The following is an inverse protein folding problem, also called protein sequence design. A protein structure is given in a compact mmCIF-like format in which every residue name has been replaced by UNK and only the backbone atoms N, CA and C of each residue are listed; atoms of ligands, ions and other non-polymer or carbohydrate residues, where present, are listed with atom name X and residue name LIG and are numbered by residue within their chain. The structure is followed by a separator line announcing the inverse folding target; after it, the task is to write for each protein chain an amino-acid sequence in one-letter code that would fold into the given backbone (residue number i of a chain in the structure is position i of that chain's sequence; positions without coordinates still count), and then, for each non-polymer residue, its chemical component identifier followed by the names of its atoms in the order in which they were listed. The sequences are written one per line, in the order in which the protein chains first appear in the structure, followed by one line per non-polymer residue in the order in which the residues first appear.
data_IF_335083318166
#
_entry.id   IF_335083318166
#
_cell.length_a   1.000
_cell.length_b   1.000
_cell.length_c   1.000
_cell.angle_alpha   90.00
_cell.angle_beta   90.00
_cell.angle_gamma   90.00
#
_symmetry.space_group_name_H-M   'P 1'
#
loop_
_entity.id
_entity.type
_entity.pdbx_description
1 polymer ?
#
# COMPACT_ATOMS: atom_id res chain seq x y z
N UNK A 1 0.22 14.66 -7.24
CA UNK A 1 -0.73 14.97 -5.72
C UNK A 1 -1.58 14.46 -5.98
N UNK A 2 -2.46 13.45 -6.42
CA UNK A 2 -3.54 13.18 -6.42
C UNK A 2 -3.93 12.04 -5.50
N UNK A 3 -2.57 11.24 -5.08
CA UNK A 3 -2.46 10.71 -3.84
C UNK A 3 -2.38 11.17 -3.04
N UNK A 4 -2.09 12.46 -2.14
CA UNK A 4 -2.23 13.13 -0.98
C UNK A 4 -3.59 13.64 -0.60
N UNK A 5 -4.40 14.41 -1.76
CA UNK A 5 -5.70 14.47 -2.07
C UNK A 5 -6.77 12.90 -1.72
N UNK A 6 -6.28 11.95 -2.46
CA UNK A 6 -7.16 10.81 -1.83
C UNK A 6 -6.78 10.58 -0.42
N UNK A 7 -5.87 10.69 -0.25
CA UNK A 7 -5.08 10.36 1.48
C UNK A 7 -6.24 10.94 2.73
N UNK A 8 -6.46 12.24 1.86
CA UNK A 8 -7.11 13.23 2.66
C UNK A 8 -8.55 13.22 3.15
N UNK A 9 -9.10 12.09 1.81
CA UNK A 9 -10.77 12.16 2.06
C UNK A 9 -11.11 10.46 2.43
N UNK A 10 -10.09 10.07 3.03
CA UNK A 10 -10.05 8.45 4.06
C UNK A 10 -10.82 8.85 5.83
N UNK A 11 -11.34 7.99 5.86
CA UNK A 11 -11.61 8.10 7.32
C UNK A 11 -11.43 6.52 7.91
N UNK A 12 -11.79 6.91 9.22
CA UNK A 12 -11.54 5.77 10.26
C UNK A 12 -12.74 4.49 9.73
N UNK A 13 -13.03 4.32 8.56
CA UNK A 13 -13.51 3.11 8.77
C UNK A 13 -12.91 2.79 7.33
N UNK A 14 -12.06 3.09 6.91
CA UNK A 14 -11.52 2.97 5.54
C UNK A 14 -9.52 1.96 6.01
N UNK A 15 -9.11 1.69 5.33
CA UNK A 15 -7.68 0.93 5.05
C UNK A 15 -6.86 1.48 3.74
N UNK A 16 -5.55 1.86 4.33
CA UNK A 16 -4.95 2.67 3.49
C UNK A 16 -3.59 1.37 3.52
N UNK A 17 -3.48 0.77 2.02
CA UNK A 17 -2.17 0.27 1.84
C UNK A 17 -1.21 0.98 1.17
N UNK A 18 0.40 1.04 1.51
CA UNK A 18 1.08 1.78 1.46
C UNK A 18 2.01 1.07 0.38
N UNK A 19 2.29 1.13 -0.83
CA UNK A 19 3.50 0.13 -1.27
C UNK A 19 4.57 1.35 -1.11
N UNK A 20 5.86 0.87 -0.55
CA UNK A 20 7.13 1.98 -0.56
C UNK A 20 8.30 0.90 -0.92
N UNK A 21 9.13 0.31 -1.66
CA UNK A 21 10.31 -0.45 -1.46
C UNK A 21 11.45 0.36 -0.26
N UNK A 22 11.73 2.04 -0.35
CA UNK A 22 12.55 1.72 1.50
C UNK A 22 11.99 2.67 1.96
N UNK A 23 10.59 2.58 2.37
CA UNK A 23 9.64 2.90 3.12
C UNK A 23 10.01 4.78 3.45
N UNK A 24 10.69 4.88 2.65
CA UNK A 24 11.07 6.62 2.79
C UNK A 24 10.62 7.50 1.87
N UNK A 25 10.30 7.26 1.05
CA UNK A 25 9.58 8.17 -0.35
C UNK A 25 8.83 9.24 0.35
N UNK A 26 9.61 10.42 0.84
CA UNK A 26 8.71 12.32 1.32
C UNK A 26 6.88 12.15 0.38
N UNK A 27 7.15 11.91 -0.63
CA UNK A 27 5.72 11.59 -1.23
C UNK A 27 5.10 10.80 -1.22
N UNK A 28 5.30 9.59 -0.49
CA UNK A 28 4.33 8.74 -0.03
C UNK A 28 4.32 8.58 1.39
N UNK A 29 5.24 9.00 2.20
CA UNK A 29 5.06 9.31 3.45
C UNK A 29 4.16 10.67 3.74
N UNK A 30 3.78 11.59 2.98
CA UNK A 30 3.38 12.37 3.14
C UNK A 30 1.46 11.87 2.97
N UNK A 31 1.49 11.22 1.85
CA UNK A 31 0.05 10.40 1.74
C UNK A 31 0.09 9.80 3.04
N UNK A 32 0.77 8.91 3.23
CA UNK A 32 0.59 7.97 4.32
C UNK A 32 0.18 8.94 5.70
N UNK A 33 0.90 9.73 5.89
CA UNK A 33 0.64 10.40 7.23
C UNK A 33 -0.81 11.41 7.04
N UNK A 34 -1.27 11.84 5.82
CA UNK A 34 -2.84 12.26 5.79
C UNK A 34 -3.71 11.37 5.78
N UNK A 35 -3.45 10.16 5.52
CA UNK A 35 -4.75 8.96 5.60
C UNK A 35 -4.48 8.47 6.58
N UNK A 36 -3.22 8.20 7.73
CA UNK A 36 -3.41 8.54 9.33
C UNK A 36 -3.92 9.33 10.11
N UNK A 37 -4.23 10.57 9.52
CA UNK A 37 -4.52 12.05 10.33
C UNK A 37 -6.09 12.14 10.14
N UNK A 38 -6.49 11.34 8.74
CA UNK A 38 -7.36 11.13 8.87
C UNK A 38 -8.84 9.70 9.55
N UNK A 39 -7.50 9.41 10.12
CA UNK A 39 -8.31 8.10 10.67
C UNK A 39 -7.95 6.38 10.25
N UNK A 40 -7.68 6.84 9.09
CA UNK A 40 -7.95 5.39 8.22
C UNK A 40 -6.52 4.87 8.80
N UNK A 41 -6.96 3.23 8.88
CA UNK A 41 -5.91 2.26 9.53
C UNK A 41 -4.80 2.23 7.94
N UNK A 42 -3.66 2.34 8.44
CA UNK A 42 -2.61 1.82 7.50
C UNK A 42 -1.85 0.86 7.89
N UNK A 43 -1.41 0.25 6.70
CA UNK A 43 -0.49 -1.14 5.83
C UNK A 43 0.06 -0.79 5.22
N UNK A 44 1.73 -1.25 5.98
CA UNK A 44 2.94 -1.02 4.55
C UNK A 44 3.06 -2.17 4.13
N UNK A 45 3.83 -1.91 3.03
CA UNK A 45 4.22 -3.21 2.07
C UNK A 45 5.76 -2.45 1.75
N UNK A 46 6.72 -2.73 2.40
CA UNK A 46 8.08 -2.50 1.83
C UNK A 46 9.15 -3.38 2.22
N UNK A 47 10.66 -3.36 1.85
CA UNK A 47 11.81 -4.50 2.27
C UNK A 47 12.04 -3.89 3.52
N UNK A 48 11.91 -3.04 4.13
CA UNK A 48 12.54 -3.00 5.58
C UNK A 48 11.91 -2.19 7.04
N UNK A 49 11.98 -3.22 7.48
CA UNK A 49 11.69 -3.57 9.01
C UNK A 49 11.35 -2.27 9.76
N UNK A 50 13.01 -1.63 9.42
CA UNK A 50 13.10 -0.20 10.32
C UNK A 50 13.30 0.95 8.90
N UNK A 51 12.00 1.55 8.95
CA UNK A 51 11.45 2.55 7.98
C UNK A 51 10.66 3.66 8.56
N UNK A 52 10.80 5.28 7.84
CA UNK A 52 9.63 5.67 8.46
C UNK A 52 8.21 5.41 8.44
N UNK A 53 8.25 4.79 6.98
CA UNK A 53 6.56 4.09 6.97
C UNK A 53 6.24 2.83 7.84
N UNK A 54 7.20 2.27 8.20
CA UNK A 54 7.04 0.87 9.01
C UNK A 54 6.97 1.60 10.55
N UNK A 55 7.32 2.48 10.81
CA UNK A 55 6.93 3.15 12.06
C UNK A 55 5.69 4.04 11.75
N UNK A 56 5.05 4.14 11.17
CA UNK A 56 3.98 4.97 11.18
C UNK A 56 2.68 3.89 10.72
N UNK A 57 3.23 2.66 9.83
CA UNK A 57 1.70 1.64 9.99
C UNK A 57 1.54 1.10 10.91
N UNK A 58 0.34 0.43 11.06
CA UNK A 58 -0.04 -0.48 12.06
C UNK A 58 -0.39 -1.37 12.10
N UNK A 59 0.50 -2.16 10.48
CA UNK A 59 0.85 -3.15 10.01
C UNK A 59 2.11 -3.01 9.27
N UNK A 60 2.83 -3.84 8.97
CA UNK A 60 3.89 -4.03 8.02
C UNK A 60 3.84 -5.40 7.39
N UNK A 61 3.85 -5.45 6.13
CA UNK A 61 4.23 -6.57 5.29
C UNK A 61 6.06 -6.45 4.67
N UNK A 62 6.87 -6.79 5.25
CA UNK A 62 7.87 -7.15 4.94
C UNK A 62 8.34 -7.97 3.28
N UNK A 63 8.93 -7.50 2.33
CA UNK A 63 9.46 -8.28 1.70
C UNK A 63 10.64 -7.96 1.19
N UNK A 64 11.67 -8.96 2.24
CA UNK A 64 13.26 -8.13 1.71
C UNK A 64 13.73 -8.28 0.56
N UNK A 65 14.46 -7.14 0.04
CA UNK A 65 15.52 -7.46 -0.87
C UNK A 65 16.59 -8.90 -1.15
N UNK A 66 16.94 -9.33 -2.47
CA UNK A 66 17.55 -10.61 -2.08
C UNK A 66 18.90 -10.56 -1.46
N UNK A 67 20.03 -9.04 -1.27
CA UNK A 67 20.69 -9.23 -0.24
C UNK A 67 20.32 -8.17 1.31
N UNK A 68 18.55 -7.77 1.33
CA UNK A 68 18.56 -7.05 2.43
C UNK A 68 19.08 -5.35 2.70
N UNK A 69 20.02 -4.79 1.45
CA UNK A 69 20.93 -4.00 1.91
C UNK A 69 19.68 -2.81 0.55
N UNK A 70 19.84 -1.60 1.15
CA UNK A 70 19.61 -0.47 0.32
C UNK A 70 20.48 -0.32 -1.10
N UNK A 71 21.71 -0.66 -1.17
CA UNK A 71 22.19 -1.05 -2.33
C UNK A 71 21.73 -1.99 -3.11
N UNK A 72 21.39 -3.37 -2.72
CA UNK A 72 20.90 -4.17 -3.60
C UNK A 72 19.80 -4.04 -3.71
N UNK A 73 18.67 -3.36 -3.34
CA UNK A 73 17.51 -2.50 -4.06
C UNK A 73 17.70 -1.60 -5.29
N UNK A 74 18.73 -0.84 -5.20
CA UNK A 74 19.37 -0.39 -6.63
C UNK A 74 20.07 -1.16 -7.22
N UNK A 75 20.59 -2.10 -7.29
CA UNK A 75 21.16 -3.39 -7.85
C UNK A 75 19.94 -4.14 -8.56
N UNK A 76 19.35 -4.32 -7.97
CA UNK A 76 18.23 -5.34 -8.05
C UNK A 76 16.83 -4.92 -8.04
N UNK A 77 16.62 -4.01 -8.56
CA UNK A 77 15.47 -2.91 -8.55
C UNK A 77 13.84 -4.06 -8.81
N UNK A 78 14.37 -5.07 -8.80
CA UNK A 78 12.89 -6.03 -9.32
C UNK A 78 11.69 -6.06 -8.56
N UNK A 79 10.32 -5.67 -9.14
CA UNK A 79 9.40 -6.08 -8.07
C UNK A 79 8.64 -6.39 -8.32
N UNK A 80 9.03 -7.92 -8.85
CA UNK A 80 8.04 -8.97 -9.22
C UNK A 80 7.53 -9.47 -7.91
N UNK A 81 8.64 -9.65 -6.65
CA UNK A 81 8.32 -9.94 -5.47
C UNK A 81 6.86 -8.95 -4.92
N UNK A 82 6.98 -8.06 -4.94
CA UNK A 82 5.69 -6.91 -4.40
C UNK A 82 4.50 -7.30 -5.34
N UNK A 83 4.66 -7.45 -6.70
CA UNK A 83 3.50 -8.01 -7.09
C UNK A 83 3.08 -9.20 -6.74
N UNK A 84 3.93 -10.48 -6.62
CA UNK A 84 3.30 -11.94 -6.50
C UNK A 84 2.37 -11.37 -4.65
N UNK A 85 3.67 -11.28 -3.48
CA UNK A 85 3.17 -10.36 -2.94
C UNK A 85 1.32 -9.77 -2.82
N UNK A 86 1.23 -8.90 -3.23
CA UNK A 86 0.24 -8.15 -3.75
C UNK A 86 -1.39 -9.09 -4.28
N UNK A 87 -0.85 -9.74 -5.27
CA UNK A 87 -1.37 -10.86 -5.50
C UNK A 87 -2.34 -11.82 -5.06
N UNK A 88 -1.42 -12.32 -4.14
CA UNK A 88 -1.71 -13.19 -3.07
C UNK A 88 -2.60 -12.57 -2.29
N UNK A 89 -2.62 -11.35 -1.86
CA UNK A 89 -3.43 -10.45 -0.66
C UNK A 89 -4.63 -10.67 -1.42
N UNK A 90 -4.62 -10.27 -2.91
CA UNK A 90 -6.03 -9.84 -3.36
C UNK A 90 -6.51 -11.10 -3.46
N UNK A 91 -6.28 -12.21 -3.73
CA UNK A 91 -7.02 -13.45 -3.75
C UNK A 91 -7.23 -13.74 -2.24
N UNK A 92 -6.35 -13.45 -1.54
CA UNK A 92 -6.60 -13.47 0.00
C UNK A 92 -8.36 -13.07 0.46
N UNK A 93 -7.66 -11.35 0.37
CA UNK A 93 -9.05 -10.41 -0.03
C UNK A 93 -10.32 -11.39 -0.54
N UNK A 94 -10.03 -11.28 -1.82
CA UNK A 94 -11.73 -11.83 -2.37
C UNK A 94 -11.97 -13.32 -1.70
N UNK A 95 -11.04 -14.00 -1.52
CA UNK A 95 -11.41 -15.58 -0.89
C UNK A 95 -12.36 -15.22 0.69
N UNK A 96 -11.73 -13.94 1.56
CA UNK A 96 -12.94 -13.79 2.65
C UNK A 96 -14.51 -12.89 2.08
N UNK A 97 -14.05 -12.08 0.71
CA UNK A 97 -15.64 -11.25 0.96
C UNK A 97 -16.95 -12.46 0.01
N UNK A 98 -17.51 -12.49 1.17
CA UNK A 98 -19.03 -13.18 0.68
C UNK A 98 -19.83 -12.00 0.09
N UNK A 99 -19.74 -11.57 -1.17
CA UNK A 99 -20.32 -11.16 -1.95
C UNK A 99 -19.90 -10.12 -3.14
N UNK A 100 -21.14 -10.35 -4.01
CA UNK A 100 -20.98 -9.82 -5.44
C UNK A 100 -21.12 -8.22 -5.32
N UNK A 101 -21.25 -7.68 -4.07
CA UNK A 101 -21.41 -6.14 -3.65
C UNK A 101 -19.79 -5.78 -3.72
N UNK A 102 -19.06 -6.40 -3.29
CA UNK A 102 -17.51 -5.92 -3.22
C UNK A 102 -17.07 -5.48 -4.39
N UNK A 103 -17.26 -7.49 -5.31
CA UNK A 103 -16.98 -6.81 -6.65
C UNK A 103 -17.30 -5.62 -7.66
N UNK A 104 -18.80 -5.38 -7.12
CA UNK A 104 -19.32 -4.43 -8.11
C UNK A 104 -18.42 -3.14 -7.62
N UNK A 105 -18.55 -2.76 -6.10
CA UNK A 105 -17.81 -1.27 -5.51
C UNK A 105 -16.20 -1.00 -6.24
N UNK A 106 -15.40 -2.21 -6.30
CA UNK A 106 -14.37 -2.85 -6.78
C UNK A 106 -14.26 -2.44 -8.26
N UNK A 107 -15.20 -3.05 -9.61
CA UNK A 107 -15.66 -2.24 -10.59
C UNK A 107 -15.66 -0.76 -10.83
N UNK A 108 -16.89 -0.26 -9.63
CA UNK A 108 -16.99 1.24 -9.94
C UNK A 108 -15.37 2.07 -9.65
N UNK A 109 -14.36 1.54 -8.52
CA UNK A 109 -13.63 1.93 -8.50
C UNK A 109 -12.43 2.14 -9.52
N UNK A 110 -12.17 0.96 -10.38
CA UNK A 110 -11.83 0.85 -11.09
C UNK A 110 -12.42 1.76 -12.80
N UNK A 111 -13.80 1.71 -12.92
CA UNK A 111 -14.42 2.69 -13.42
C UNK A 111 -14.08 4.43 -13.73
N UNK A 112 -14.02 4.53 -12.28
CA UNK A 112 -13.75 5.89 -12.51
C UNK A 112 -12.24 6.56 -12.32
N UNK A 113 -10.97 5.25 -11.86
CA UNK A 113 -9.88 5.65 -12.29
C UNK A 113 -9.65 5.74 -13.38
N UNK A 114 -9.79 4.92 -14.77
CA UNK A 114 -9.94 5.07 -16.00
C UNK A 114 -10.35 6.05 -16.68
N UNK A 115 -11.38 7.28 -15.92
CA UNK A 115 -12.14 8.16 -16.65
C UNK A 115 -11.25 9.21 -16.08
N UNK A 116 -10.52 9.43 -15.33
CA UNK A 116 -9.30 10.36 -14.67
C UNK A 116 -8.21 10.40 -15.96
#
# INVERSE_FOLDING_TARGET
MGQHIAATQLDKDSVCLVVSGSGSTTLTLNAATAAFEAGAQLIALTSFTSSPLAELASYTLVIPSPDGTFRAELQDASRVAFLLVLEALVTLVDSHLDDSAARRTVLSVVQSAMED
#
